data_IF_453903879203
#
_entry.id   IF_453903879203
#
_cell.length_a   1.000
_cell.length_b   1.000
_cell.length_c   1.000
_cell.angle_alpha   90.00
_cell.angle_beta   90.00
_cell.angle_gamma   90.00
#
_symmetry.space_group_name_H-M   'P 1'
#
loop_
_entity.id
_entity.type
_entity.pdbx_description
1 polymer ?
#
# COMPACT_ATOMS: atom_id res chain seq x y z
N UNK A 1 15.57 -1.22 3.35
CA UNK A 1 16.01 -2.25 1.90
C UNK A 1 14.80 -2.26 0.60
N UNK A 2 14.67 -1.81 -0.29
CA UNK A 2 13.83 -1.52 -1.11
C UNK A 2 13.50 -3.22 -2.27
N UNK A 3 12.77 -3.76 -2.60
CA UNK A 3 12.30 -5.26 -2.64
C UNK A 3 12.87 -4.80 -4.65
N UNK A 4 13.42 -5.51 -5.17
CA UNK A 4 13.75 -5.64 -6.66
C UNK A 4 12.43 -5.93 -7.65
N UNK A 5 12.46 -5.34 -8.81
CA UNK A 5 10.92 -5.61 -9.46
C UNK A 5 10.63 -6.92 -9.52
N UNK A 6 12.00 -7.55 -9.65
CA UNK A 6 10.87 -9.09 -10.02
C UNK A 6 10.44 -9.99 -8.40
N UNK A 7 11.18 -9.59 -7.12
CA UNK A 7 10.53 -9.96 -5.81
C UNK A 7 9.36 -9.17 -5.81
N UNK A 8 9.28 -8.27 -6.30
CA UNK A 8 7.81 -7.32 -6.01
C UNK A 8 6.62 -8.05 -6.76
N UNK A 9 7.00 -8.31 -8.22
CA UNK A 9 5.95 -9.45 -8.89
C UNK A 9 5.89 -10.96 -8.54
N UNK A 10 6.55 -11.45 -7.59
CA UNK A 10 6.45 -12.46 -7.45
C UNK A 10 5.39 -12.84 -6.18
N UNK A 11 5.73 -11.63 -5.24
CA UNK A 11 5.00 -11.35 -3.97
C UNK A 11 3.27 -11.04 -4.22
N UNK A 12 3.80 -10.04 -5.45
CA UNK A 12 2.15 -9.47 -5.87
C UNK A 12 1.37 -10.60 -6.23
N UNK A 13 1.92 -11.78 -7.19
CA UNK A 13 1.48 -13.08 -7.32
C UNK A 13 0.78 -13.96 -6.23
N UNK A 14 1.70 -13.80 -5.29
CA UNK A 14 1.36 -14.75 -3.75
C UNK A 14 0.50 -14.19 -2.62
N UNK A 15 0.08 -12.40 -3.08
CA UNK A 15 -1.19 -11.74 -2.48
C UNK A 15 -2.06 -12.33 -3.26
N UNK A 16 -2.33 -12.13 -4.46
CA UNK A 16 -3.47 -12.25 -5.34
C UNK A 16 -3.79 -13.84 -5.02
N UNK A 17 -3.18 -14.84 -4.97
CA UNK A 17 -3.21 -16.57 -5.19
C UNK A 17 -3.69 -17.19 -3.61
N UNK A 18 -3.04 -15.82 -2.42
CA UNK A 18 -3.81 -16.15 -1.21
C UNK A 18 -4.53 -15.00 -0.53
N UNK A 19 -5.01 -14.77 -1.32
CA UNK A 19 -6.02 -13.28 -1.50
C UNK A 19 -6.74 -13.66 -0.10
N UNK A 20 -7.87 -14.76 -0.31
CA UNK A 20 -9.45 -14.96 0.60
C UNK A 20 -8.34 -15.40 1.91
N UNK A 21 -7.36 -15.57 2.24
CA UNK A 21 -6.54 -16.33 3.31
C UNK A 21 -6.33 -14.80 4.19
N UNK A 22 -5.67 -14.03 3.03
CA UNK A 22 -5.13 -12.64 3.65
C UNK A 22 -6.12 -11.67 4.40
N UNK A 23 -7.20 -11.86 3.84
CA UNK A 23 -8.70 -10.75 4.01
C UNK A 23 -9.60 -11.43 4.99
N UNK A 24 -9.21 -12.56 5.04
CA UNK A 24 -9.74 -13.66 6.45
C UNK A 24 -9.15 -13.20 7.93
N UNK A 25 -7.49 -13.05 6.89
CA UNK A 25 -6.57 -12.62 8.94
C UNK A 25 -6.76 -11.19 8.88
N UNK A 26 -7.76 -10.70 8.21
CA UNK A 26 -7.79 -9.27 8.40
C UNK A 26 -6.79 -8.36 8.50
N UNK A 27 -5.62 -8.52 7.01
CA UNK A 27 -3.94 -8.67 7.22
C UNK A 27 -4.34 -7.34 5.66
N UNK A 28 -5.46 -8.03 4.88
CA UNK A 28 -5.59 -7.34 3.47
C UNK A 28 -5.21 -6.08 2.80
N UNK A 29 -5.74 -4.61 4.10
CA UNK A 29 -5.53 -3.59 3.37
C UNK A 29 -4.12 -2.97 3.53
N UNK A 30 -3.69 -3.17 4.89
CA UNK A 30 -2.69 -3.04 4.80
C UNK A 30 -1.83 -3.61 4.50
N UNK A 31 -1.36 -4.89 4.27
CA UNK A 31 -0.30 -5.51 3.49
C UNK A 31 -0.51 -4.32 2.11
N UNK A 32 -1.12 -4.67 1.43
CA UNK A 32 -1.24 -4.13 0.22
C UNK A 32 -0.80 -2.82 -0.14
N UNK A 33 -1.47 -2.14 0.94
CA UNK A 33 -0.57 -0.73 0.88
C UNK A 33 1.03 -0.52 1.13
N UNK A 34 1.37 -1.19 2.17
CA UNK A 34 2.76 -1.69 2.62
C UNK A 34 3.63 -2.00 1.00
N UNK A 35 3.06 -2.80 0.73
CA UNK A 35 3.62 -2.98 -0.68
C UNK A 35 3.22 -2.63 -2.07
N UNK A 36 2.49 -1.82 -2.05
CA UNK A 36 2.60 -0.67 -3.02
C UNK A 36 3.26 0.45 -2.70
N UNK A 37 3.78 0.55 -1.24
CA UNK A 37 4.52 2.31 -1.05
C UNK A 37 5.72 1.35 -1.03
N UNK A 38 6.23 -0.04 -0.75
CA UNK A 38 8.03 -0.26 -0.73
C UNK A 38 8.06 -0.56 -2.13
N UNK A 39 7.20 -0.03 -3.31
CA UNK A 39 7.99 -0.72 -4.57
C UNK A 39 7.79 0.60 -5.27
N UNK A 40 8.06 2.22 -4.47
CA UNK A 40 7.97 3.49 -5.10
C UNK A 40 9.19 4.14 -4.66
N UNK A 41 9.77 5.00 -5.51
CA UNK A 41 10.80 5.67 -4.84
C UNK A 41 10.27 6.81 -4.15
N UNK A 42 8.90 7.18 -4.90
CA UNK A 42 8.56 8.71 -4.84
C UNK A 42 7.25 8.36 -3.89
N UNK A 43 6.99 9.31 -3.03
CA UNK A 43 6.09 9.69 -2.34
C UNK A 43 4.63 9.74 -2.80
N UNK A 44 3.46 8.86 -2.85
CA UNK A 44 2.25 8.42 -3.43
C UNK A 44 0.86 8.93 -3.07
N UNK A 45 0.56 9.19 -3.42
CA UNK A 45 -1.07 9.84 -3.43
C UNK A 45 -2.14 8.49 -3.57
N UNK A 46 -3.72 8.76 -3.17
CA UNK A 46 -4.49 7.87 -2.47
C UNK A 46 -4.65 6.66 -3.75
N UNK A 47 -5.16 8.14 -4.87
CA UNK A 47 -5.09 7.38 -6.35
C UNK A 47 -3.90 6.38 -6.85
N UNK A 48 -2.98 7.32 -6.65
CA UNK A 48 -1.61 6.61 -7.27
C UNK A 48 -1.34 4.83 -7.00
N UNK A 49 -1.46 4.90 -5.64
CA UNK A 49 -1.77 3.87 -4.25
C UNK A 49 -2.73 2.89 -5.04
N UNK A 50 -3.94 3.45 -5.28
CA UNK A 50 -5.02 2.44 -5.89
C UNK A 50 -4.57 2.34 -7.27
N UNK A 51 -3.72 2.78 -8.19
CA UNK A 51 -3.39 2.40 -9.71
C UNK A 51 -2.56 1.70 -9.38
N UNK A 52 -1.92 1.36 -8.58
CA UNK A 52 -0.58 0.53 -8.60
C UNK A 52 -1.23 -0.77 -8.14
N UNK A 53 -2.09 -1.06 -7.15
CA UNK A 53 -2.80 -2.00 -6.33
C UNK A 53 -3.64 -2.87 -7.99
N UNK A 54 -4.08 -2.21 -8.56
CA UNK A 54 -4.63 -2.41 -9.68
C UNK A 54 -3.98 -3.14 -10.66
N UNK A 55 -2.72 -2.50 -11.25
CA UNK A 55 -1.85 -2.73 -11.88
C UNK A 55 -0.94 -4.01 -12.05
N UNK A 56 -0.36 -4.21 -10.33
CA UNK A 56 0.17 -5.21 -9.88
C UNK A 56 -0.60 -6.34 -9.91
N UNK A 57 -1.90 -6.65 -9.60
CA UNK A 57 -2.32 -7.50 -9.09
C UNK A 57 -3.59 -7.83 -10.29
N UNK A 58 -3.15 -7.47 -11.54
CA UNK A 58 -3.37 -7.80 -12.68
C UNK A 58 -5.35 -7.36 -12.84
N UNK A 59 -5.72 -6.32 -11.98
CA UNK A 59 -6.99 -6.18 -12.01
C UNK A 59 -7.97 -6.63 -11.42
N UNK A 60 -6.76 -7.64 -10.42
CA UNK A 60 -7.80 -8.65 -9.37
C UNK A 60 -7.90 -8.48 -7.87
N UNK A 61 -7.52 -7.37 -8.05
CA UNK A 61 -7.64 -6.56 -6.15
C UNK A 61 -7.66 -4.80 -6.94
N UNK A 62 -9.13 -4.81 -6.49
CA UNK A 62 -9.34 -3.41 -6.54
C UNK A 62 -9.93 -2.56 -5.17
N UNK A 63 -9.33 -1.28 -5.21
CA UNK A 63 -9.56 -0.59 -3.99
C UNK A 63 -9.54 0.61 -4.34
N UNK A 64 -11.01 1.13 -4.41
CA UNK A 64 -10.74 2.89 -4.58
C UNK A 64 -10.19 3.04 -3.59
N UNK A 65 -9.38 4.74 -3.81
CA UNK A 65 -8.74 5.32 -3.34
C UNK A 65 -9.45 6.22 -2.04
N UNK A 66 -10.60 6.61 -1.85
CA UNK A 66 -11.55 7.02 -0.95
C UNK A 66 -11.55 5.85 0.28
N UNK A 67 -11.58 4.87 -0.17
CA UNK A 67 -11.76 3.53 0.73
C UNK A 67 -10.47 3.03 1.19
N UNK A 68 -9.53 3.59 1.14
CA UNK A 68 -7.74 3.39 1.48
C UNK A 68 -7.78 4.32 2.75
N UNK A 69 -7.94 5.99 2.59
CA UNK A 69 -7.51 6.45 3.27
C UNK A 69 -7.81 6.15 4.70
N UNK A 70 -8.79 5.56 5.30
CA UNK A 70 -8.89 5.16 6.91
C UNK A 70 -7.65 4.41 7.10
N UNK A 71 -7.71 3.06 6.41
CA UNK A 71 -6.61 2.62 6.55
C UNK A 71 -4.73 3.03 6.65
N UNK A 72 -4.51 4.00 5.45
CA UNK A 72 -3.54 4.93 5.44
C UNK A 72 -3.53 5.69 7.06
N UNK A 73 -4.70 6.51 7.15
CA UNK A 73 -4.02 7.42 8.31
C UNK A 73 -4.87 7.22 9.65
N UNK A 74 -5.61 5.64 10.49
CA UNK A 74 -6.40 5.13 11.59
C UNK A 74 -5.03 4.08 12.05
N UNK A 75 -4.09 3.03 10.99
CA UNK A 75 -3.82 1.95 11.00
C UNK A 75 -2.51 2.22 10.94
N UNK A 76 -2.16 3.18 10.01
CA UNK A 76 -0.64 2.91 9.28
C UNK A 76 0.06 3.88 9.73
N UNK A 77 -0.54 5.24 9.22
CA UNK A 77 0.03 6.31 9.79
C UNK A 77 0.26 6.37 11.19
N UNK A 78 -1.27 6.61 11.77
CA UNK A 78 -0.86 6.70 13.38
C UNK A 78 -0.64 5.69 14.25
N UNK A 79 0.32 4.16 13.62
CA UNK A 79 1.33 3.59 13.80
C UNK A 79 2.16 3.65 13.56
N UNK A 80 2.85 4.60 12.79
CA UNK A 80 4.24 5.23 12.54
C UNK A 80 4.83 4.02 11.34
N UNK A 81 3.81 2.99 10.94
CA UNK A 81 4.74 2.47 9.69
C UNK A 81 4.64 3.16 8.14
N UNK A 82 4.03 4.56 8.30
CA UNK A 82 3.99 4.86 6.69
C UNK A 82 4.17 6.29 7.15
N UNK A 83 4.46 7.56 6.72
CA UNK A 83 4.44 9.00 7.27
C UNK A 83 3.85 9.49 6.11
N UNK A 84 3.26 10.70 6.17
CA UNK A 84 2.49 11.50 5.32
C UNK A 84 2.76 12.71 5.29
N UNK A 85 3.03 13.69 4.09
CA UNK A 85 3.09 14.83 4.01
C UNK A 85 1.77 15.40 3.09
N UNK A 86 1.11 16.07 3.67
CA UNK A 86 0.20 16.81 3.49
C UNK A 86 0.37 18.08 2.74
N UNK A 87 -0.39 18.38 1.12
CA UNK A 87 0.54 19.72 0.45
C UNK A 87 -1.24 20.48 0.34
N UNK A 88 -1.14 21.40 1.59
CA UNK A 88 -2.15 22.41 1.30
C UNK A 88 -2.59 22.69 -0.42
N UNK A 89 -3.37 23.61 -0.82
CA UNK A 89 -3.80 24.19 -2.17
C UNK A 89 -3.55 23.82 -3.68
N UNK A 90 -3.55 22.20 -2.75
CA UNK A 90 -3.37 22.07 -4.60
C UNK A 90 -5.04 22.07 -5.23
N UNK A 91 -5.09 22.73 -6.27
CA UNK A 91 -6.03 22.76 -6.71
C UNK A 91 -6.79 21.80 -7.96
N UNK A 92 -7.79 21.53 -7.94
CA UNK A 92 -8.68 20.61 -8.82
C UNK A 92 -9.82 21.18 -8.69
N UNK A 93 -10.46 21.21 -10.26
CA UNK A 93 -11.80 21.80 -10.52
C UNK A 93 -11.85 22.95 -9.98
N UNK A 94 -10.79 23.98 -9.97
CA UNK A 94 -11.29 25.51 -9.37
C UNK A 94 -11.02 25.38 -7.95
N UNK A 95 -11.29 24.40 -7.44
CA UNK A 95 -11.26 24.14 -5.73
C UNK A 95 -10.14 23.49 -5.17
N UNK A 96 -9.38 24.48 -3.84
CA UNK A 96 -8.50 24.14 -2.98
C UNK A 96 -8.76 22.97 -2.73
N UNK A 97 -7.97 21.45 -2.28
CA UNK A 97 -7.83 20.67 -1.95
C UNK A 97 -6.80 20.32 -1.33
N UNK A 98 -7.00 19.16 -0.46
CA UNK A 98 -5.71 18.87 0.77
C UNK A 98 -4.81 17.31 0.18
N UNK A 99 -3.77 17.20 -0.62
CA UNK A 99 -3.55 16.10 -0.82
C UNK A 99 -2.05 15.68 0.15
N UNK A 100 -2.41 13.95 0.59
CA UNK A 100 -1.22 13.52 1.14
C UNK A 100 -0.72 12.51 0.69
N UNK A 101 0.63 12.96 0.41
CA UNK A 101 1.48 12.09 -0.24
C UNK A 101 1.95 10.98 0.68
N UNK A 102 2.02 9.62 0.69
CA UNK A 102 2.93 9.06 1.44
C UNK A 102 3.93 7.98 1.26
N UNK A 103 4.36 7.73 2.07
CA UNK A 103 6.20 6.97 1.91
C UNK A 103 5.87 5.97 2.99
N UNK A 104 6.82 4.57 2.97
CA UNK A 104 6.63 3.69 3.67
C UNK A 104 8.32 4.30 5.18
N UNK A 105 8.13 3.56 6.27
CA UNK A 105 8.75 3.97 7.24
C UNK A 105 9.53 2.83 7.28
N UNK A 106 10.17 2.90 7.79
CA UNK A 106 11.72 1.48 8.70
C UNK A 106 10.62 0.85 9.37
N UNK A 107 9.92 1.36 10.23
CA UNK A 107 8.73 0.61 10.92
C UNK A 107 8.00 -0.28 9.93
N UNK A 108 7.44 0.22 8.78
CA UNK A 108 6.32 -0.18 8.04
C UNK A 108 7.08 -0.93 7.15
N UNK A 109 8.24 -0.84 6.64
CA UNK A 109 9.19 -2.16 6.06
C UNK A 109 9.15 -3.18 6.99
N UNK A 110 9.42 -3.22 8.31
CA UNK A 110 10.19 -4.24 8.92
C UNK A 110 8.64 -5.26 9.38
N UNK A 111 7.14 -4.39 9.22
CA UNK A 111 6.46 -4.82 8.94
C UNK A 111 6.27 -5.74 8.32
N UNK A 112 6.44 -5.30 6.41
CA UNK A 112 6.02 -6.09 5.46
C UNK A 112 7.28 -7.09 5.46
N UNK A 113 8.07 -6.97 5.68
CA UNK A 113 9.11 -8.35 5.72
C UNK A 113 8.39 -9.21 6.13
N UNK A 114 7.74 -9.24 7.22
CA UNK A 114 7.44 -10.24 8.45
C UNK A 114 6.37 -10.62 8.05
N UNK A 115 5.64 -9.74 7.46
CA UNK A 115 4.13 -10.31 5.96
C UNK A 115 4.44 -11.17 5.41
N UNK A 116 5.52 -10.93 4.68
CA UNK A 116 6.21 -11.54 3.51
C UNK A 116 6.57 -12.76 3.94
N UNK A 117 7.41 -12.63 4.62
CA UNK A 117 7.59 -14.31 5.56
C UNK A 117 6.90 -14.99 5.74
N UNK A 118 5.75 -14.48 6.49
CA UNK A 118 4.66 -15.67 6.69
C UNK A 118 3.83 -16.00 5.90
N UNK A 119 3.78 -15.67 4.34
CA UNK A 119 3.06 -15.64 3.12
C UNK A 119 3.78 -16.87 2.76
N UNK A 120 4.95 -16.37 2.46
CA UNK A 120 5.97 -17.33 1.59
C UNK A 120 5.25 -18.90 2.43
N UNK A 121 5.39 -18.95 3.81
CA UNK A 121 5.17 -20.47 4.31
C UNK A 121 3.44 -21.35 3.28
N UNK A 122 3.21 -20.68 3.25
CA UNK A 122 1.76 -20.73 2.09
C UNK A 122 2.02 -21.20 0.82
N UNK A 123 3.03 -20.84 0.03
CA UNK A 123 3.01 -20.99 -1.32
C UNK A 123 4.25 -22.32 -2.03
#
# INVERSE_FOLDING_TARGET
MVLQNEDQTRIWENIVKHYEFIEGAQMSNSFILLMALDGSKEPLSTTQISEIIANQSKGKIFKASGALKDSLENRLRKNGYIAGNDIPNVKRNHKPIRMTLYTITPKGRKLLKGWIGFLSTYS
#
